data_IF_187946564568
#
_entry.id   IF_187946564568
#
_cell.length_a   1.000
_cell.length_b   1.000
_cell.length_c   1.000
_cell.angle_alpha   90.00
_cell.angle_beta   90.00
_cell.angle_gamma   90.00
#
_symmetry.space_group_name_H-M   'P 1'
#
loop_
_entity.id
_entity.type
_entity.pdbx_description
1 polymer ?
#
# COMPACT_ATOMS: atom_id res chain seq x y z
N UNK A 1 5.38 22.62 -2.54
CA UNK A 1 4.71 20.99 -2.62
C UNK A 1 4.20 21.28 -1.05
N UNK A 2 2.75 21.12 -0.49
CA UNK A 2 2.25 20.99 0.15
C UNK A 2 3.05 19.20 0.60
N UNK A 3 3.41 19.02 2.07
CA UNK A 3 3.82 17.88 2.53
C UNK A 3 2.69 17.48 3.04
N UNK A 4 2.60 16.00 2.34
CA UNK A 4 1.23 15.24 3.01
C UNK A 4 1.08 15.00 4.60
N UNK A 5 0.53 15.54 5.27
CA UNK A 5 -0.18 14.89 6.52
C UNK A 5 -0.52 13.51 6.24
N UNK A 6 0.51 13.01 6.94
CA UNK A 6 0.19 11.33 6.88
C UNK A 6 -0.29 10.67 8.55
N UNK A 7 -1.00 9.82 8.41
CA UNK A 7 -1.85 9.81 10.07
C UNK A 7 -1.15 8.95 10.59
N UNK A 8 0.04 7.93 10.48
CA UNK A 8 0.43 7.50 10.98
C UNK A 8 2.22 6.61 9.90
N UNK A 9 3.10 6.55 10.43
CA UNK A 9 4.56 5.88 9.67
C UNK A 9 4.16 4.22 10.15
N UNK A 10 4.17 3.35 9.38
CA UNK A 10 3.78 1.90 9.27
C UNK A 10 5.09 1.30 8.79
N UNK A 11 5.60 1.28 9.54
CA UNK A 11 7.18 -0.03 9.55
C UNK A 11 6.49 -1.48 8.93
N UNK A 12 7.03 -2.47 8.37
CA UNK A 12 6.48 -3.69 7.64
C UNK A 12 7.73 -4.54 7.46
N UNK A 13 7.93 -5.56 8.58
CA UNK A 13 8.67 -6.48 8.37
C UNK A 13 8.85 -7.50 6.92
N UNK A 14 8.83 -7.36 5.86
CA UNK A 14 8.04 -8.16 4.87
C UNK A 14 8.85 -9.29 4.67
N UNK A 15 9.81 -9.77 5.70
CA UNK A 15 9.88 -11.49 5.26
C UNK A 15 9.35 -12.17 6.58
N UNK A 16 8.20 -11.37 7.37
CA UNK A 16 7.81 -11.80 8.54
C UNK A 16 6.59 -11.89 8.01
N UNK A 17 6.07 -10.77 7.37
CA UNK A 17 4.84 -10.94 6.83
C UNK A 17 4.50 -11.96 4.97
N UNK A 18 5.12 -12.01 4.34
CA UNK A 18 5.72 -13.27 3.10
C UNK A 18 5.46 -14.40 3.58
N UNK A 19 6.26 -15.05 4.99
CA UNK A 19 6.38 -15.39 5.87
C UNK A 19 4.94 -16.24 6.62
N UNK A 20 4.22 -15.14 6.91
CA UNK A 20 2.69 -14.99 7.61
C UNK A 20 1.84 -15.56 6.98
N UNK A 21 1.37 -15.12 5.40
CA UNK A 21 0.26 -15.02 4.83
C UNK A 21 0.16 -15.80 3.72
N UNK A 22 -1.04 -16.72 3.97
CA UNK A 22 -1.29 -18.07 3.09
C UNK A 22 -1.01 -17.57 1.64
N UNK A 23 -1.64 -16.55 0.92
CA UNK A 23 -1.13 -16.52 -0.53
C UNK A 23 0.12 -16.24 -0.80
N UNK A 24 0.83 -15.26 -0.02
CA UNK A 24 2.19 -14.82 -0.52
C UNK A 24 3.13 -16.32 0.15
N UNK A 25 3.18 -17.12 0.59
CA UNK A 25 3.47 -18.04 0.93
C UNK A 25 2.97 -19.31 -0.01
N UNK A 26 2.11 -19.09 -0.81
CA UNK A 26 1.56 -19.86 -2.08
C UNK A 26 2.41 -19.46 -3.51
N UNK A 27 2.27 -18.04 -3.40
CA UNK A 27 2.92 -17.30 -4.11
C UNK A 27 4.67 -17.61 -3.90
N UNK A 28 5.18 -17.61 -3.13
CA UNK A 28 6.99 -17.72 -2.65
C UNK A 28 7.47 -19.31 -3.08
N UNK A 29 6.44 -20.03 -2.48
CA UNK A 29 6.70 -21.65 -2.77
C UNK A 29 6.80 -22.18 -4.19
N UNK A 30 5.66 -21.76 -4.82
CA UNK A 30 5.26 -21.63 -6.36
C UNK A 30 6.22 -20.90 -7.49
N UNK A 31 6.42 -19.47 -7.51
CA UNK A 31 6.91 -18.58 -8.62
C UNK A 31 7.86 -18.10 -8.12
N UNK A 32 8.50 -18.21 -6.68
CA UNK A 32 9.47 -17.75 -5.98
C UNK A 32 9.54 -16.63 -5.16
N UNK A 33 10.53 -16.44 -4.47
CA UNK A 33 10.53 -15.20 -3.71
C UNK A 33 10.43 -13.77 -3.87
N UNK A 34 10.71 -13.31 -5.02
CA UNK A 34 10.61 -12.39 -5.72
C UNK A 34 9.01 -11.89 -6.41
N UNK A 35 8.41 -12.99 -6.58
CA UNK A 35 6.91 -13.32 -6.93
C UNK A 35 6.25 -12.81 -5.60
N UNK A 36 6.21 -13.26 -4.53
CA UNK A 36 5.59 -13.18 -3.26
C UNK A 36 6.17 -11.25 -2.66
N UNK A 37 7.67 -10.97 -2.53
CA UNK A 37 7.71 -9.79 -2.74
C UNK A 37 6.63 -8.69 -3.22
N UNK A 38 6.68 -8.90 -4.75
CA UNK A 38 5.90 -7.98 -5.68
C UNK A 38 4.42 -8.32 -5.20
N UNK A 39 3.56 -9.07 -4.69
CA UNK A 39 2.52 -9.35 -4.66
C UNK A 39 2.40 -8.75 -3.00
N UNK A 40 3.66 -8.73 -2.45
CA UNK A 40 3.07 -7.66 -0.95
C UNK A 40 3.42 -6.35 -1.52
N UNK A 41 3.51 -6.04 -1.79
CA UNK A 41 4.20 -4.52 -2.50
C UNK A 41 2.87 -3.98 -2.48
N UNK A 42 2.27 -4.55 -3.79
CA UNK A 42 1.39 -4.35 -4.66
C UNK A 42 -0.48 -4.22 -3.39
N UNK A 43 0.29 -5.13 -2.37
CA UNK A 43 -1.16 -5.05 -1.44
C UNK A 43 -0.87 -4.32 -0.93
N UNK A 44 0.24 -3.87 -0.04
CA UNK A 44 0.49 -2.87 0.52
C UNK A 44 0.61 -1.14 0.16
N UNK A 45 0.59 -1.40 -1.00
CA UNK A 45 0.54 -0.04 -1.96
C UNK A 45 -0.95 1.13 -1.85
N UNK A 46 -1.96 -0.31 -2.20
CA UNK A 46 -3.30 0.19 -2.22
C UNK A 46 -3.59 0.29 -0.44
N UNK A 47 -3.43 -0.42 0.42
CA UNK A 47 -3.67 -0.48 1.90
C UNK A 47 -3.76 0.98 2.25
N UNK A 48 -1.58 1.09 2.00
CA UNK A 48 -0.91 2.49 2.57
C UNK A 48 -2.18 3.89 2.38
N UNK A 49 -2.13 3.70 0.71
CA UNK A 49 -2.99 4.83 0.10
C UNK A 49 -4.50 4.82 0.85
N UNK A 50 -5.50 3.62 0.96
CA UNK A 50 -6.27 3.81 1.78
C UNK A 50 -6.63 4.30 3.24
N UNK A 51 -5.82 3.93 3.92
CA UNK A 51 -5.17 4.32 4.95
C UNK A 51 -4.73 5.86 5.42
N UNK A 52 -4.49 6.10 4.77
CA UNK A 52 -3.23 7.33 4.44
C UNK A 52 -2.22 7.35 5.12
N UNK A 53 -1.51 6.13 5.51
CA UNK A 53 -0.40 5.59 6.07
C UNK A 53 0.97 6.17 5.33
N UNK A 54 2.46 6.53 5.80
CA UNK A 54 3.61 6.46 5.16
C UNK A 54 4.02 5.17 5.44
N UNK A 55 3.90 4.29 4.55
CA UNK A 55 4.47 2.87 4.99
C UNK A 55 5.53 2.64 4.45
N UNK A 56 7.07 2.20 4.99
CA UNK A 56 8.47 1.19 5.01
C UNK A 56 8.32 -0.04 4.99
N UNK A 57 8.20 -0.71 3.88
CA UNK A 57 8.36 -2.06 3.40
C UNK A 57 9.29 -2.10 3.77
N UNK A 58 10.35 -3.23 4.99
CA UNK A 58 11.65 -3.88 4.81
C UNK A 58 11.58 -4.94 4.52
N UNK A 59 13.20 -5.10 3.52
CA UNK A 59 13.21 -6.62 3.51
C UNK A 59 15.08 -6.51 3.80
N UNK A 60 15.46 -7.90 4.55
CA UNK A 60 16.95 -8.05 4.54
C UNK A 60 17.31 -7.77 3.20
N UNK A 61 18.68 -6.78 2.73
CA UNK A 61 19.27 -7.33 1.97
C UNK A 61 20.14 -8.37 1.62
N UNK A 62 20.06 -9.79 2.39
CA UNK A 62 20.90 -10.74 1.98
C UNK A 62 20.66 -11.39 0.83
N UNK A 63 19.83 -10.70 -0.03
CA UNK A 63 19.68 -11.31 -1.06
C UNK A 63 19.75 -10.25 -2.61
N UNK A 64 19.90 -9.10 -2.06
CA UNK A 64 20.14 -7.89 -3.17
C UNK A 64 21.22 -7.21 -3.48
N UNK A 65 21.86 -6.71 -4.71
CA UNK A 65 23.00 -6.27 -5.23
C UNK A 65 23.20 -5.18 -4.51
N UNK A 66 22.66 -4.39 -4.15
CA UNK A 66 22.69 -3.07 -3.73
C UNK A 66 21.50 -2.86 -2.40
N UNK A 67 22.70 -2.88 -1.11
CA UNK A 67 22.17 -2.59 0.10
C UNK A 67 22.04 -1.77 0.53
N UNK A 68 21.16 -1.40 1.66
CA UNK A 68 20.71 0.30 1.68
C UNK A 68 19.83 1.42 1.09
N UNK A 69 19.54 0.87 0.05
CA UNK A 69 18.57 1.63 -1.49
C UNK A 69 17.37 1.20 -0.50
N UNK A 70 16.64 2.32 -0.31
CA UNK A 70 15.42 2.88 -0.47
C UNK A 70 14.74 3.28 -1.82
N UNK A 71 13.64 2.63 -2.00
CA UNK A 71 12.73 2.83 -3.51
C UNK A 71 11.23 3.28 -3.11
N UNK A 72 11.14 4.46 -3.59
CA UNK A 72 10.17 5.07 -3.94
C UNK A 72 9.30 4.31 -4.64
N UNK A 73 7.79 3.46 -3.99
CA UNK A 73 6.65 3.00 -4.94
C UNK A 73 5.87 4.02 -5.59
N UNK A 74 5.15 4.03 -4.36
CA UNK A 74 3.53 5.77 -4.35
C UNK A 74 4.54 6.47 -3.49
N UNK A 75 3.32 7.33 -3.15
CA UNK A 75 3.32 8.59 -2.48
C UNK A 75 3.31 7.83 -0.49
N UNK A 76 2.68 7.01 -0.70
CA UNK A 76 2.42 6.42 0.45
C UNK A 76 3.26 5.11 0.89
N UNK A 77 3.99 5.02 0.08
CA UNK A 77 5.16 3.66 0.32
C UNK A 77 5.95 3.46 -0.56
N UNK A 78 7.65 3.25 0.51
CA UNK A 78 8.57 3.32 -0.28
C UNK A 78 9.08 1.64 0.70
N UNK A 79 10.19 0.82 -0.56
CA UNK A 79 11.10 -0.07 0.43
C UNK A 79 12.04 0.11 0.28
N UNK A 80 12.63 -0.33 1.57
CA UNK A 80 13.68 0.13 2.47
C UNK A 80 14.17 -1.48 2.51
N UNK A 81 15.27 -1.78 1.66
CA UNK A 81 16.60 -2.34 2.08
C UNK A 81 17.58 -2.33 3.09
N UNK A 82 18.20 -2.94 3.97
CA UNK A 82 19.18 -2.85 4.84
C UNK A 82 20.40 -2.95 4.16
N UNK A 83 21.47 -2.24 5.00
CA UNK A 83 22.45 -2.56 4.54
C UNK A 83 23.25 -3.80 4.72
N UNK A 84 24.23 -3.89 4.68
CA UNK A 84 25.55 -5.05 4.83
C UNK A 84 25.33 -5.28 6.31
N UNK A 85 25.52 -6.62 6.37
CA UNK A 85 25.23 -7.16 7.73
C UNK A 85 24.42 -6.23 8.63
N UNK A 86 23.00 -5.53 8.39
CA UNK A 86 22.33 -5.09 8.94
C UNK A 86 20.82 -5.87 9.19
N UNK A 87 19.81 -6.48 9.63
CA UNK A 87 18.90 -6.84 9.95
C UNK A 87 17.93 -5.92 9.70
N UNK A 88 16.22 -6.32 9.45
CA UNK A 88 15.40 -5.66 9.49
C UNK A 88 14.77 -5.28 10.78
N UNK A 89 14.98 -6.35 11.56
CA UNK A 89 15.00 -6.14 13.23
C UNK A 89 15.97 -4.72 13.07
N UNK A 90 16.97 -4.84 13.30
CA UNK A 90 17.55 -3.99 13.69
C UNK A 90 17.39 -2.44 12.98
N UNK A 91 17.19 -2.08 11.87
CA UNK A 91 16.53 -1.16 11.44
C UNK A 91 15.21 -0.72 11.34
N UNK A 92 14.58 -1.71 12.05
CA UNK A 92 13.07 -1.23 12.90
C UNK A 92 13.73 -0.37 13.99
N UNK A 93 14.80 -1.54 14.87
CA UNK A 93 14.69 -0.45 15.92
C UNK A 93 15.37 0.87 16.27
N UNK A 94 16.39 0.97 15.10
CA UNK A 94 16.68 1.67 15.32
C UNK A 94 16.09 3.25 14.39
N UNK A 95 15.08 2.93 13.70
CA UNK A 95 14.02 4.05 13.72
C UNK A 95 12.83 4.31 14.69
N UNK A 96 12.69 2.96 14.91
CA UNK A 96 11.91 2.83 16.70
C UNK A 96 12.77 4.09 17.88
N UNK A 97 13.80 4.02 17.61
CA UNK A 97 14.73 4.58 19.05
C UNK A 97 14.59 6.11 18.17
N UNK A 98 14.85 6.28 17.32
CA UNK A 98 14.62 7.48 16.52
C UNK A 98 13.95 8.59 16.97
N UNK A 99 12.44 8.19 16.38
CA UNK A 99 11.42 8.66 16.21
C UNK A 99 10.97 8.71 17.54
N UNK A 100 11.33 8.01 18.57
CA UNK A 100 11.44 8.27 20.15
C UNK A 100 11.60 9.36 20.32
N UNK A 101 12.88 9.67 20.12
CA UNK A 101 13.86 11.26 20.12
C UNK A 101 13.47 12.37 19.45
N UNK A 102 12.66 12.10 18.55
CA UNK A 102 12.19 13.09 17.76
C UNK A 102 10.84 14.15 18.28
N UNK A 103 11.00 15.17 18.77
CA UNK A 103 10.23 15.77 19.54
C UNK A 103 9.32 16.50 18.42
N UNK A 104 9.64 16.80 16.93
CA UNK A 104 8.84 17.00 15.87
C UNK A 104 7.78 15.55 15.57
N UNK A 105 7.79 14.78 15.71
CA UNK A 105 7.07 13.56 15.93
C UNK A 105 6.51 13.10 17.23
N UNK A 106 6.17 13.94 18.06
CA UNK A 106 5.51 13.08 19.39
C UNK A 106 4.29 13.05 18.72
N UNK A 107 3.39 13.32 17.56
CA UNK A 107 2.24 13.69 17.56
C UNK A 107 2.18 12.39 16.32
N UNK A 108 2.89 11.90 15.82
CA UNK A 108 2.46 11.19 14.64
C UNK A 108 2.63 9.60 15.38
N UNK A 109 1.69 9.06 14.88
CA UNK A 109 1.57 7.65 14.84
C UNK A 109 2.82 6.88 14.14
N UNK A 110 3.21 5.60 15.60
CA UNK A 110 4.35 4.67 14.54
C UNK A 110 3.66 3.55 14.77
N UNK A 111 3.43 2.75 13.99
CA UNK A 111 3.02 1.45 14.16
C UNK A 111 4.24 0.49 13.53
N UNK A 112 4.49 -0.86 13.68
CA UNK A 112 5.56 -1.69 13.64
C UNK A 112 4.18 -2.82 13.35
N UNK A 113 4.73 -3.61 11.91
CA UNK A 113 3.81 -4.56 11.48
C UNK A 113 5.01 -6.10 11.68
N UNK A 114 4.60 -6.31 12.47
CA UNK A 114 5.32 -7.93 12.89
C UNK A 114 5.03 -8.92 13.63
N UNK A 115 5.09 -10.50 13.15
CA UNK A 115 4.74 -11.39 14.50
C UNK A 115 5.89 -12.04 14.94
N UNK A 116 7.04 -11.55 14.80
CA UNK A 116 8.32 -12.20 16.10
C UNK A 116 7.81 -11.36 17.46
N UNK A 117 8.21 -12.20 18.47
CA UNK A 117 7.75 -11.83 19.78
C UNK A 117 9.26 -10.94 20.04
N UNK A 118 9.99 -11.29 19.79
CA UNK A 118 11.04 -10.51 20.40
C UNK A 118 11.18 -8.92 20.18
N UNK A 119 11.03 -8.81 18.45
CA UNK A 119 10.80 -7.91 17.91
C UNK A 119 9.42 -6.97 18.55
N UNK A 120 8.52 -7.57 18.46
CA UNK A 120 7.28 -7.32 19.36
C UNK A 120 7.33 -6.62 20.81
N UNK A 121 8.59 -7.12 22.00
CA UNK A 121 8.73 -6.49 23.00
C UNK A 121 10.04 -5.37 22.50
N UNK A 122 10.41 -5.45 21.92
CA UNK A 122 11.68 -4.37 21.77
C UNK A 122 10.66 -3.22 21.28
N UNK A 123 9.78 -3.27 20.03
CA UNK A 123 9.41 -1.94 19.73
C UNK A 123 8.20 -1.38 20.44
N UNK A 124 7.75 -2.11 21.30
CA UNK A 124 6.57 -1.55 22.52
C UNK A 124 7.67 -0.88 23.58
N UNK A 125 8.76 -1.31 23.55
CA UNK A 125 9.53 -0.72 24.68
C UNK A 125 10.17 0.24 23.81
N UNK A 126 9.86 1.05 22.96
CA UNK A 126 10.18 1.97 22.21
C UNK A 126 9.32 3.32 22.52
N UNK A 127 8.16 2.90 22.71
CA UNK A 127 6.71 3.10 22.15
C UNK A 127 6.01 3.36 20.81
N UNK A 128 6.36 2.06 20.33
CA UNK A 128 5.88 2.14 18.94
C UNK A 128 4.35 1.20 19.21
N UNK A 129 3.33 1.00 18.72
CA UNK A 129 2.03 0.74 18.54
C UNK A 129 2.57 -0.76 17.64
N UNK A 130 2.66 -2.35 18.17
CA UNK A 130 2.69 -3.06 17.43
C UNK A 130 1.07 -3.58 17.12
N UNK A 131 1.38 -4.02 15.63
CA UNK A 131 0.48 -5.03 14.75
C UNK A 131 0.72 -6.40 14.15
N UNK A 132 0.46 -7.52 14.90
CA UNK A 132 0.83 -8.47 13.88
C UNK A 132 0.62 -8.85 12.67
N UNK A 133 1.14 -9.77 11.79
CA UNK A 133 0.94 -9.86 10.53
C UNK A 133 0.02 -10.51 10.56
N UNK A 134 -0.95 -11.29 10.82
CA UNK A 134 -2.55 -12.24 10.86
C UNK A 134 -3.54 -10.86 11.15
N UNK A 135 -2.78 -9.34 12.08
CA UNK A 135 -4.04 -8.16 12.11
C UNK A 135 -3.53 -7.33 10.83
N UNK A 136 -2.38 -6.86 10.29
CA UNK A 136 -2.22 -6.51 9.12
C UNK A 136 -3.11 -7.26 7.98
N UNK A 137 -2.85 -8.17 7.79
CA UNK A 137 -4.01 -9.24 6.95
C UNK A 137 -5.34 -9.21 6.80
N UNK A 138 -6.10 -8.96 7.96
CA UNK A 138 -7.29 -8.80 8.08
C UNK A 138 -7.72 -7.29 7.50
N UNK A 139 -6.70 -6.39 8.10
CA UNK A 139 -7.33 -4.81 7.89
C UNK A 139 -6.78 -3.96 6.26
N UNK A 140 -5.72 -5.28 5.91
CA UNK A 140 -5.83 -5.14 3.66
C UNK A 140 -6.68 -5.44 3.52
N UNK A 141 -7.57 -6.73 3.57
CA UNK A 141 -8.84 -7.37 3.41
C UNK A 141 -9.93 -6.70 3.64
N UNK A 142 -9.78 -6.08 4.58
CA UNK A 142 -11.47 -4.90 4.68
C UNK A 142 -11.22 -4.07 4.28
N UNK A 143 -9.83 -3.15 3.81
CA UNK A 143 -9.77 -1.99 3.10
C UNK A 143 -10.23 -2.33 1.95
N UNK A 144 -9.59 -3.80 1.11
CA UNK A 144 -9.67 -3.84 -0.57
C UNK A 144 -11.24 -4.43 -0.19
N UNK A 145 -12.34 -5.20 0.24
CA UNK A 145 -14.08 -5.38 0.26
C UNK A 145 -13.91 -3.84 0.27
N UNK A 146 -13.85 -2.80 1.04
CA UNK A 146 -14.75 -1.72 0.96
C UNK A 146 -13.94 -0.79 0.31
N UNK A 147 -13.09 -0.72 -0.48
CA UNK A 147 -12.53 0.11 -1.64
C UNK A 147 -13.45 -0.49 -3.08
N UNK A 148 -13.74 -1.62 -3.24
CA UNK A 148 -14.28 -2.89 -4.10
C UNK A 148 -16.14 -2.33 -4.10
N UNK A 149 -16.67 -2.48 -2.65
CA UNK A 149 -17.94 -2.26 -2.14
C UNK A 149 -18.24 -0.55 -2.90
N UNK A 150 -17.32 0.81 -2.51
CA UNK A 150 -17.58 2.20 -3.09
C UNK A 150 -17.72 2.12 -4.46
N UNK A 151 -16.63 1.08 -5.20
CA UNK A 151 -16.30 0.98 -6.63
C UNK A 151 -18.12 0.48 -7.40
N UNK A 152 -18.56 -0.48 -6.65
CA UNK A 152 -19.79 -0.62 -6.84
C UNK A 152 -21.03 -0.11 -6.90
N UNK A 153 -21.27 0.91 -5.83
CA UNK A 153 -22.13 1.37 -4.74
C UNK A 153 -22.20 2.82 -5.65
N UNK A 154 -21.01 3.32 -6.28
CA UNK A 154 -20.93 4.21 -7.42
C UNK A 154 -22.05 4.18 -8.29
N UNK A 155 -23.42 4.62 -8.67
CA UNK A 155 -23.63 4.05 -10.07
C UNK A 155 -22.76 5.04 -11.18
N UNK A 156 -22.64 3.67 -11.66
CA UNK A 156 -21.75 4.29 -13.22
C UNK A 156 -22.67 5.10 -14.24
N UNK A 157 -24.02 5.87 -13.33
CA UNK A 157 -25.26 6.73 -14.01
C UNK A 157 -24.50 8.04 -13.54
N UNK A 158 -23.87 8.93 -14.63
CA UNK A 158 -24.02 10.43 -15.18
C UNK A 158 -22.61 10.72 -15.39
N UNK A 159 -21.41 10.09 -15.66
CA UNK A 159 -20.20 10.71 -15.99
C UNK A 159 -20.12 10.23 -17.10
N UNK A 160 -20.06 9.61 -17.96
CA UNK A 160 -19.76 9.59 -19.26
C UNK A 160 -21.03 9.04 -20.21
N UNK A 161 -22.06 9.55 -20.52
CA UNK A 161 -22.69 8.98 -21.49
C UNK A 161 -22.82 10.50 -22.45
N UNK A 162 -21.67 10.57 -23.20
CA UNK A 162 -21.77 11.83 -24.27
C UNK A 162 -22.54 12.44 -24.83
N UNK A 163 -23.71 11.69 -25.18
CA UNK A 163 -24.97 11.77 -25.36
C UNK A 163 -25.32 12.72 -24.32
N UNK A 164 -25.34 13.05 -23.04
CA UNK A 164 -26.15 13.88 -22.51
C UNK A 164 -25.16 15.49 -22.31
N UNK A 165 -24.14 15.80 -22.55
CA UNK A 165 -23.50 16.70 -23.20
C UNK A 165 -23.19 17.04 -24.61
N UNK A 166 -24.66 16.48 -25.42
CA UNK A 166 -24.76 16.78 -26.47
C UNK A 166 -25.68 17.55 -26.80
N UNK A 167 -25.76 18.91 -27.47
CA UNK A 167 -27.17 19.52 -27.62
C UNK A 167 -28.34 18.59 -28.23
N UNK A 168 -29.67 18.52 -28.60
CA UNK A 168 -30.57 17.95 -28.65
C UNK A 168 -30.25 17.58 -30.39
N UNK A 169 -29.68 18.47 -31.50
CA UNK A 169 -29.37 18.11 -32.39
C UNK A 169 -28.45 17.79 -32.59
N UNK A 170 -27.29 17.49 -31.99
CA UNK A 170 -26.04 16.44 -32.17
C UNK A 170 -26.74 15.10 -31.83
N UNK A 171 -27.27 15.11 -30.65
CA UNK A 171 -27.68 13.76 -30.49
C UNK A 171 -28.85 12.82 -31.15
N UNK A 172 -29.79 14.04 -32.05
CA UNK A 172 -30.51 13.27 -33.09
C UNK A 172 -29.47 12.76 -34.36
N UNK A 173 -28.87 13.65 -34.87
CA UNK A 173 -27.63 13.36 -35.87
C UNK A 173 -26.77 11.91 -35.63
N UNK A 174 -26.43 12.07 -34.49
CA UNK A 174 -26.01 10.93 -34.04
C UNK A 174 -26.75 9.16 -34.04
N UNK A 175 -28.27 9.40 -33.55
CA UNK A 175 -29.18 8.66 -34.00
C UNK A 175 -29.40 8.20 -35.30
N UNK A 176 -29.42 9.34 -35.62
CA UNK A 176 -30.16 9.07 -37.42
C UNK A 176 -28.55 8.03 -38.21
N UNK A 177 -27.10 8.98 -38.05
CA UNK A 177 -26.12 7.69 -38.01
C UNK A 177 -26.18 6.59 -37.95
N UNK A 178 -26.39 5.88 -36.95
CA UNK A 178 -26.80 4.78 -36.48
C UNK A 178 -28.08 4.26 -36.74
N UNK A 179 -28.83 4.74 -37.49
CA UNK A 179 -29.95 4.10 -38.29
C UNK A 179 -29.90 4.26 -39.83
N UNK A 180 -28.57 4.16 -40.52
CA UNK A 180 -27.99 4.76 -41.84
C UNK A 180 -28.50 5.59 -42.72
N UNK A 181 -29.33 6.32 -41.85
CA UNK A 181 -29.78 7.41 -42.37
C UNK A 181 -28.67 8.76 -42.73
N UNK A 182 -28.55 8.35 -44.01
CA UNK A 182 -27.14 9.85 -44.02
C UNK A 182 -28.24 11.15 -44.03
N UNK A 183 -27.75 12.43 -43.65
CA UNK A 183 -28.08 13.59 -43.35
C UNK A 183 -28.50 14.28 -44.98
N UNK A 184 -29.46 14.31 -45.21
CA UNK A 184 -29.91 15.60 -46.74
C UNK A 184 -28.63 16.73 -46.35
N UNK A 185 -28.07 17.13 -47.55
CA UNK A 185 -27.55 18.96 -47.50
C UNK A 185 -28.16 19.36 -47.59
#
# INVERSE_FOLDING_TARGET
MPRAHHNALLLVDGYNIVGAWPHLKEIRDGDGLEAARNALVECLASYSSFRGYKTQLIFDAQYQENPGREEPVTRYLSIRYTEFRQTADTLIELTCAQFRHDLRKYDHRLIVATSDRAQQLTVVGYGAEWMSANHLLNDVEAASRQTHRHKKSVPRQAANRLSNRLDPVAQQRLAALRMGLKPKQ
#
